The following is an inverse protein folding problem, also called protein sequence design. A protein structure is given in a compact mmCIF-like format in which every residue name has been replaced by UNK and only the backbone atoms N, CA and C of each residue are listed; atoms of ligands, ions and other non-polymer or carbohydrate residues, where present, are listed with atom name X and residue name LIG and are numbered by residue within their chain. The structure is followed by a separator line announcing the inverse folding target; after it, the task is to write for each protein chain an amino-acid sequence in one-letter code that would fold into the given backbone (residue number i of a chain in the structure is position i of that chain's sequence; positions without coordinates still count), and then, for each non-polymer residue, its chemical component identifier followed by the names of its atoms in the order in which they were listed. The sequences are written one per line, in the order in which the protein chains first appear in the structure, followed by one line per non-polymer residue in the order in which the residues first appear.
data_IF_690532769843
#
_entry.id   IF_690532769843
#
_cell.length_a   1.000
_cell.length_b   1.000
_cell.length_c   1.000
_cell.angle_alpha   90.00
_cell.angle_beta   90.00
_cell.angle_gamma   90.00
#
_symmetry.space_group_name_H-M   'P 1'
#
loop_
_entity.id
_entity.type
_entity.pdbx_description
1 polymer ?
#
# COMPACT_ATOMS: atom_id res chain seq x y z
N UNK A 1 -12.00 -5.64 -5.34
CA UNK A 1 -10.58 -5.59 -5.87
C UNK A 1 -9.45 -6.67 -6.14
N UNK A 2 -9.10 -6.81 -6.62
CA UNK A 2 -8.15 -7.89 -7.05
C UNK A 2 -6.33 -7.04 -6.72
N UNK A 3 -5.77 -7.86 -5.64
CA UNK A 3 -4.06 -7.39 -5.51
C UNK A 3 -3.08 -8.36 -5.71
N UNK A 4 -1.98 -8.02 -6.82
CA UNK A 4 -1.19 -8.95 -6.90
C UNK A 4 0.14 -8.47 -5.82
N UNK A 5 0.22 -9.32 -4.99
CA UNK A 5 1.41 -9.80 -4.18
C UNK A 5 2.35 -10.56 -4.83
N UNK A 6 3.51 -9.85 -4.65
CA UNK A 6 4.48 -10.47 -4.51
C UNK A 6 5.53 -10.86 -3.19
N UNK A 7 5.97 -12.59 -3.01
CA UNK A 7 7.20 -12.61 -2.49
C UNK A 7 8.11 -13.15 -2.81
N UNK A 8 9.70 -12.63 -2.57
CA UNK A 8 10.69 -14.05 -2.89
C UNK A 8 11.44 -13.51 -1.18
N UNK A 9 11.95 -14.63 -1.13
CA UNK A 9 13.29 -14.92 0.02
C UNK A 9 13.45 -13.29 1.06
N UNK A 10 13.19 -12.47 0.20
CA UNK A 10 14.10 -11.48 0.72
C UNK A 10 12.97 -10.39 1.06
N UNK A 11 12.28 -10.18 0.40
CA UNK A 11 11.11 -8.67 0.00
C UNK A 11 9.87 -9.32 -0.55
N UNK A 12 8.83 -8.61 0.06
CA UNK A 12 7.07 -8.93 -0.35
C UNK A 12 7.20 -7.22 -1.09
N UNK A 13 6.09 -7.00 -2.02
CA UNK A 13 5.93 -5.91 -2.65
C UNK A 13 4.58 -6.02 -3.43
N UNK A 14 3.50 -4.98 -3.47
CA UNK A 14 2.86 -5.33 -4.44
C UNK A 14 3.16 -4.76 -5.98
N UNK A 15 2.39 -5.90 -6.94
CA UNK A 15 3.41 -5.75 -8.01
C UNK A 15 1.74 -5.62 -9.17
N UNK A 16 0.28 -5.48 -8.80
CA UNK A 16 -0.51 -4.69 -9.48
C UNK A 16 -2.11 -4.77 -8.24
N UNK A 17 -2.80 -3.68 -8.79
CA UNK A 17 -3.72 -3.23 -8.62
C UNK A 17 -4.72 -2.93 -9.10
N UNK A 18 -6.00 -3.99 -9.43
CA UNK A 18 -7.05 -3.64 -10.53
C UNK A 18 -8.28 -4.30 -9.94
N UNK A 19 -8.95 -3.22 -10.69
CA UNK A 19 -10.58 -3.13 -10.15
C UNK A 19 -10.93 -4.56 -10.97
N UNK A 20 -10.86 -4.80 -11.93
CA UNK A 20 -11.51 -5.67 -13.12
C UNK A 20 -10.80 -7.01 -12.84
N UNK A 21 -11.44 -8.21 -12.84
CA UNK A 21 -10.60 -9.19 -12.96
C UNK A 21 -10.19 -9.77 -14.33
N UNK A 22 -10.44 -8.83 -15.61
CA UNK A 22 -10.10 -9.96 -16.79
C UNK A 22 -9.14 -8.62 -16.98
N UNK A 23 -9.07 -7.65 -16.26
CA UNK A 23 -7.64 -6.84 -16.68
C UNK A 23 -6.48 -7.63 -15.51
N UNK A 24 -6.56 -8.12 -14.65
CA UNK A 24 -6.18 -8.72 -13.55
C UNK A 24 -5.35 -9.80 -14.69
N UNK A 25 -6.11 -10.70 -15.22
CA UNK A 25 -5.78 -11.87 -16.33
C UNK A 25 -4.92 -11.81 -17.09
N UNK A 26 -5.04 -10.40 -18.10
CA UNK A 26 -4.49 -10.05 -18.63
C UNK A 26 -2.69 -9.36 -18.18
N UNK A 27 -2.69 -8.87 -16.90
CA UNK A 27 -1.91 -8.40 -16.84
C UNK A 27 -0.45 -9.68 -15.68
N UNK A 28 -1.23 -10.68 -15.39
CA UNK A 28 -0.59 -11.86 -15.36
C UNK A 28 0.06 -12.71 -16.69
N UNK A 29 -0.43 -12.00 -17.38
CA UNK A 29 0.06 -12.93 -18.85
C UNK A 29 1.38 -12.37 -19.31
N UNK A 30 1.55 -11.37 -19.02
CA UNK A 30 2.55 -10.39 -19.06
C UNK A 30 3.75 -10.28 -18.15
N UNK A 31 3.23 -10.86 -16.97
CA UNK A 31 4.42 -10.89 -16.22
C UNK A 31 5.61 -12.15 -16.53
N UNK A 32 7.40 -11.62 -16.58
CA UNK A 32 8.41 -12.46 -16.75
C UNK A 32 7.84 -13.64 -15.90
N UNK A 33 8.18 -14.98 -16.57
CA UNK A 33 7.69 -16.24 -15.87
C UNK A 33 8.84 -16.83 -14.94
N UNK A 34 10.09 -15.54 -15.26
CA UNK A 34 11.13 -15.43 -13.07
C UNK A 34 10.35 -15.01 -12.15
N UNK A 35 9.74 -13.88 -12.73
CA UNK A 35 9.00 -13.79 -11.69
C UNK A 35 7.16 -13.87 -11.10
N UNK A 36 6.72 -14.61 -12.00
CA UNK A 36 5.57 -15.16 -12.26
C UNK A 36 5.31 -15.90 -10.79
N UNK A 37 6.22 -16.91 -10.82
CA UNK A 37 6.25 -17.76 -9.71
C UNK A 37 6.47 -17.29 -8.30
N UNK A 38 6.55 -15.68 -8.13
CA UNK A 38 6.60 -15.14 -7.02
C UNK A 38 4.92 -14.17 -6.59
N UNK A 39 4.49 -14.51 -7.49
CA UNK A 39 3.07 -13.47 -7.39
C UNK A 39 2.25 -14.52 -7.13
N UNK A 40 1.08 -13.66 -6.31
CA UNK A 40 -0.19 -14.13 -5.59
C UNK A 40 -1.36 -13.46 -6.04
N UNK A 41 -2.50 -13.92 -6.74
CA UNK A 41 -3.87 -12.84 -6.85
C UNK A 41 -4.44 -12.99 -5.25
N UNK A 42 -4.92 -11.87 -4.36
CA UNK A 42 -5.95 -11.72 -3.27
C UNK A 42 -6.64 -10.90 -4.37
N UNK A 43 -8.22 -11.48 -3.39
CA UNK A 43 -8.98 -10.96 -3.79
C UNK A 43 -9.79 -10.07 -3.14
N UNK A 44 -9.92 -8.75 -2.42
CA UNK A 44 -10.66 -8.18 -1.60
C UNK A 44 -12.25 -7.74 -1.81
N UNK A 45 -13.22 -8.23 -1.31
CA UNK A 45 -14.57 -7.72 -1.49
C UNK A 45 -14.86 -6.76 -1.11
N UNK A 46 -14.31 -6.22 -0.17
CA UNK A 46 -15.01 -5.27 0.70
C UNK A 46 -14.29 -3.73 0.73
N UNK A 47 -13.01 -3.72 -0.27
CA UNK A 47 -12.22 -2.57 -0.79
C UNK A 47 -12.88 -2.08 -1.77
N UNK A 48 -12.64 -0.84 -1.73
CA UNK A 48 -12.70 -0.09 -3.33
C UNK A 48 -11.98 1.55 -3.35
N UNK A 49 -11.81 1.19 -4.38
CA UNK A 49 -11.12 2.78 -4.88
C UNK A 49 -12.05 4.13 -3.68
N UNK A 50 -11.27 5.21 -3.47
CA UNK A 50 -9.65 5.19 -3.55
C UNK A 50 -9.60 4.28 -1.50
N UNK A 51 -8.49 3.76 -1.38
CA UNK A 51 -8.23 2.71 -0.40
C UNK A 51 -6.35 2.84 0.21
N UNK A 52 -6.62 2.58 1.16
CA UNK A 52 -4.95 2.87 1.31
C UNK A 52 -4.24 1.20 1.82
N UNK A 53 -3.09 0.93 1.87
CA UNK A 53 -1.82 0.16 1.77
C UNK A 53 -1.48 0.35 3.20
N UNK A 54 -1.21 -0.50 3.87
CA UNK A 54 -0.34 -0.13 5.29
C UNK A 54 0.60 -1.35 4.95
N UNK A 55 1.89 -1.09 4.94
CA UNK A 55 2.94 -1.97 5.44
C UNK A 55 3.59 -2.26 7.01
N UNK A 56 3.85 -3.24 7.15
CA UNK A 56 4.17 -3.29 8.33
C UNK A 56 5.34 -4.70 8.23
N UNK A 57 6.87 -4.08 8.26
CA UNK A 57 7.84 -5.21 7.72
C UNK A 57 7.46 -6.06 6.61
N UNK A 58 7.38 -7.19 6.14
CA UNK A 58 7.13 -7.83 5.23
C UNK A 58 5.52 -7.86 4.64
N UNK A 59 4.55 -7.65 5.25
CA UNK A 59 2.87 -7.51 5.56
C UNK A 59 1.93 -6.64 4.73
N UNK A 60 1.26 -6.64 4.31
CA UNK A 60 0.35 -5.76 3.67
C UNK A 60 -1.48 -5.88 4.19
N UNK A 61 -1.75 -4.79 5.19
CA UNK A 61 -3.14 -4.68 5.36
C UNK A 61 -3.62 -3.71 4.40
N UNK A 62 -4.73 -4.07 4.09
CA UNK A 62 -5.75 -3.23 3.02
C UNK A 62 -6.50 -2.57 4.00
N UNK A 63 -6.85 -1.38 4.04
CA UNK A 63 -8.44 -0.79 4.69
C UNK A 63 -8.94 0.72 4.04
N UNK A 64 -9.95 0.70 4.05
CA UNK A 64 -10.66 2.11 3.74
C UNK A 64 -10.47 3.18 4.26
N UNK A 65 -11.15 4.62 3.81
CA UNK A 65 -10.83 6.08 4.40
C UNK A 65 -11.47 6.20 5.70
N UNK A 66 -12.25 5.01 6.53
CA UNK A 66 -12.65 5.14 7.74
C UNK A 66 -11.83 4.24 9.26
N UNK A 67 -11.37 3.45 8.90
CA UNK A 67 -10.53 2.27 8.92
C UNK A 67 -8.92 3.25 9.63
N UNK A 68 -8.86 4.21 8.61
CA UNK A 68 -7.25 4.67 8.52
C UNK A 68 -6.83 5.70 10.02
N UNK A 69 -8.10 6.30 10.52
CA UNK A 69 -8.27 7.25 11.73
C UNK A 69 -8.00 6.40 12.82
N UNK A 70 -8.79 5.02 13.01
CA UNK A 70 -8.84 4.26 13.89
C UNK A 70 -7.25 3.76 14.32
N UNK A 71 -6.92 3.31 13.71
CA UNK A 71 -5.35 3.06 13.52
C UNK A 71 -4.16 3.93 13.35
N UNK A 72 -4.55 4.98 13.16
CA UNK A 72 -3.72 6.12 13.74
C UNK A 72 -3.44 6.27 15.09
N UNK A 73 -4.82 6.45 15.44
CA UNK A 73 -5.57 6.67 17.02
C UNK A 73 -4.79 5.53 18.08
N UNK A 74 -4.93 4.44 17.57
CA UNK A 74 -3.90 3.41 18.01
C UNK A 74 -2.74 3.42 18.02
N UNK A 75 -1.62 4.23 17.74
CA UNK A 75 -0.31 3.83 18.13
C UNK A 75 -0.19 4.81 19.27
N UNK A 76 0.91 3.71 20.06
CA UNK A 76 1.64 3.77 21.23
C UNK A 76 2.79 4.69 21.05
N UNK A 77 3.17 5.75 21.07
CA UNK A 77 4.57 6.59 20.73
C UNK A 77 5.44 5.96 21.59
N UNK A 78 6.71 5.98 20.79
CA UNK A 78 7.83 5.33 21.27
C UNK A 78 9.04 6.50 21.17
N UNK A 79 9.85 6.27 22.17
CA UNK A 79 10.96 7.08 22.49
C UNK A 79 11.69 7.65 21.19
N UNK A 80 11.87 6.56 20.46
CA UNK A 80 13.07 6.38 19.46
C UNK A 80 12.11 7.23 18.29
N UNK A 81 13.19 8.25 18.39
CA UNK A 81 12.20 9.72 17.08
C UNK A 81 12.28 9.05 15.73
N UNK A 82 13.12 7.87 15.06
CA UNK A 82 13.48 7.39 13.98
C UNK A 82 12.40 6.21 13.49
N UNK A 83 11.53 5.98 14.94
CA UNK A 83 10.57 4.71 14.45
C UNK A 83 9.74 5.34 13.64
N UNK A 84 9.71 3.94 12.29
CA UNK A 84 8.35 4.04 11.41
C UNK A 84 8.03 2.70 11.82
N UNK A 85 6.39 3.50 12.59
CA UNK A 85 5.31 2.61 12.50
C UNK A 85 4.71 1.67 11.57
N UNK A 86 4.60 2.27 10.22
CA UNK A 86 4.24 1.51 8.93
C UNK A 86 4.30 2.51 7.86
N UNK A 87 4.33 1.97 6.72
CA UNK A 87 4.12 2.68 5.44
C UNK A 87 2.65 2.90 5.55
N UNK A 88 2.33 4.38 4.53
CA UNK A 88 0.77 4.16 4.22
C UNK A 88 0.92 4.91 3.10
N UNK A 89 0.35 3.76 2.25
CA UNK A 89 0.01 3.83 0.52
C UNK A 89 -1.21 4.07 -0.19
N UNK A 90 -1.42 5.13 -0.97
CA UNK A 90 -2.67 5.65 -0.96
C UNK A 90 -3.04 5.75 -2.33
N UNK A 91 -4.25 4.53 -3.00
CA UNK A 91 -4.33 3.70 -3.76
C UNK A 91 -5.84 4.56 -4.61
N UNK A 92 -5.72 5.15 -5.49
CA UNK A 92 -6.71 5.93 -5.97
C UNK A 92 -7.27 5.17 -7.23
N UNK A 93 -6.75 4.28 -7.71
CA UNK A 93 -7.13 3.91 -9.28
C UNK A 93 -6.37 2.06 -9.05
N UNK A 94 -6.18 2.06 -10.04
CA UNK A 94 -5.72 0.89 -10.93
C UNK A 94 -3.89 1.14 -10.56
N UNK A 95 -2.88 0.28 -10.42
CA UNK A 95 -1.90 0.12 -10.62
C UNK A 95 -1.19 -0.60 -10.77
N UNK A 96 0.05 -0.25 -12.05
CA UNK A 96 0.86 -1.51 -12.58
C UNK A 96 2.41 -0.64 -12.87
N UNK A 97 3.35 -1.48 -12.14
CA UNK A 97 4.58 -1.17 -12.52
C UNK A 97 4.85 -1.02 -14.02
N UNK A 98 6.07 -0.12 -14.74
CA UNK A 98 6.31 0.09 -15.88
C UNK A 98 6.98 -1.42 -16.48
N UNK A 99 7.25 -2.45 -15.57
CA UNK A 99 8.27 -3.52 -15.61
C UNK A 99 7.24 -4.56 -14.92
N UNK A 100 6.27 -5.57 -15.69
CA UNK A 100 5.47 -6.09 -14.83
C UNK A 100 6.01 -7.45 -14.01
N UNK A 101 5.03 -7.19 -12.89
CA UNK A 101 5.78 -8.21 -11.73
C UNK A 101 6.88 -7.64 -11.11
N UNK A 102 7.65 -6.53 -11.29
CA UNK A 102 9.26 -5.94 -10.40
C UNK A 102 7.99 -5.11 -8.90
N UNK A 103 9.02 -5.13 -8.20
CA UNK A 103 9.22 -4.15 -6.93
C UNK A 103 9.16 -2.68 -7.49
N UNK A 104 7.94 -1.92 -7.73
CA UNK A 104 7.60 -0.58 -7.55
C UNK A 104 7.04 0.38 -6.54
N UNK A 105 6.92 -0.08 -5.29
CA UNK A 105 6.08 0.59 -4.71
C UNK A 105 6.61 1.76 -4.00
N UNK A 106 8.06 2.12 -4.57
CA UNK A 106 8.09 3.10 -3.98
C UNK A 106 7.31 4.67 -4.83
N UNK A 107 7.06 4.00 -6.02
CA UNK A 107 6.27 5.08 -7.26
C UNK A 107 4.78 5.21 -6.63
N UNK A 108 4.28 4.46 -5.78
CA UNK A 108 2.76 4.62 -5.08
C UNK A 108 2.79 5.88 -4.51
N UNK A 109 2.19 6.69 -4.40
CA UNK A 109 2.20 7.96 -3.21
C UNK A 109 2.43 7.35 -1.75
N UNK A 110 3.07 7.22 -0.99
CA UNK A 110 2.99 6.78 0.43
C UNK A 110 3.58 7.99 1.39
N UNK A 111 3.29 7.83 2.56
CA UNK A 111 4.03 8.14 3.71
C UNK A 111 4.26 7.22 4.99
N UNK A 112 5.55 7.99 5.42
CA UNK A 112 5.73 7.25 6.48
C UNK A 112 5.27 7.61 7.84
N UNK A 113 4.50 6.47 8.28
CA UNK A 113 3.94 7.02 9.37
C UNK A 113 5.16 6.68 10.99
N UNK A 114 5.74 8.26 10.95
CA UNK A 114 6.55 7.68 12.09
C UNK A 114 6.00 8.99 13.22
N UNK A 115 6.78 9.19 14.25
CA UNK A 115 6.39 10.05 15.31
C UNK A 115 6.14 11.69 14.97
N UNK A 116 7.01 12.50 13.76
CA UNK A 116 6.83 13.64 13.44
C UNK A 116 5.46 13.55 12.14
N UNK A 117 5.07 12.66 11.70
CA UNK A 117 3.69 12.18 10.81
C UNK A 117 2.86 12.05 12.21
N UNK A 118 2.49 11.94 13.23
CA UNK A 118 2.14 11.76 14.46
C UNK A 118 1.70 13.16 15.15
N UNK A 119 3.06 13.94 15.24
CA UNK A 119 2.58 15.61 15.91
C UNK A 119 1.71 16.11 14.68
N UNK A 120 2.32 16.01 13.31
CA UNK A 120 1.42 17.22 12.57
C UNK A 120 0.16 16.67 11.83
N UNK A 121 -0.46 15.18 12.91
CA UNK A 121 -1.30 14.51 12.76
C UNK A 121 -2.43 15.33 14.11
N UNK A 122 -1.54 15.77 14.84
CA UNK A 122 -2.77 16.28 16.16
C UNK A 122 -2.92 17.85 15.85
N UNK A 123 -2.23 18.32 14.95
CA UNK A 123 -2.50 19.84 14.39
C UNK A 123 -3.29 19.74 13.91
N UNK A 124 -3.15 18.98 12.55
CA UNK A 124 -3.70 19.05 11.10
C UNK A 124 -5.25 18.04 11.11
N UNK A 125 -4.94 17.15 11.54
CA UNK A 125 -5.92 16.08 11.85
C UNK A 125 -5.91 15.38 10.14
N UNK A 126 -7.02 14.98 9.70
CA UNK A 126 -7.02 14.21 8.24
C UNK A 126 -6.60 15.03 7.00
N UNK A 127 -6.66 16.44 7.31
CA UNK A 127 -5.88 16.82 5.97
C UNK A 127 -4.21 16.70 5.70
N UNK A 128 -3.48 16.31 6.46
CA UNK A 128 -2.60 15.71 6.34
C UNK A 128 -2.39 14.80 5.29
N UNK A 129 -3.64 13.31 5.68
CA UNK A 129 -3.47 12.53 4.54
C UNK A 129 -3.47 12.99 2.93
N UNK A 130 -4.35 13.83 2.99
CA UNK A 130 -4.44 14.50 1.44
C UNK A 130 -3.76 15.32 0.80
N UNK A 131 -3.09 16.18 1.96
CA UNK A 131 -1.62 17.14 0.91
C UNK A 131 -0.81 16.68 0.44
N UNK A 132 -0.18 15.52 1.26
CA UNK A 132 0.73 14.16 0.38
C UNK A 132 0.04 13.84 -0.62
N UNK A 133 -0.47 14.08 -1.11
CA UNK A 133 -1.56 13.18 -2.55
C UNK A 133 -0.91 13.82 -3.91
N UNK A 134 -0.34 15.22 -3.71
CA UNK A 134 -0.17 16.11 -4.78
C UNK A 134 1.27 16.50 -5.42
N UNK A 135 1.94 15.60 -5.09
CA UNK A 135 3.31 15.01 -5.71
C UNK A 135 3.11 14.15 -6.57
#
# INVERSE_FOLDING_TARGET
MFIIEANNDRNSWISGIFKDEELTKKYIEIIPEELLRNQRIKTLETIEYPFYIIEIGDKFYYINNEEIEEKIKSIVVEEDKEHVYFNLYFIPKDYQPKDPGTDNMGMINHVHIDNRFLEYYKEYGKDILTRNRMA
#
